data_IF_235782072732
#
_entry.id   IF_235782072732
#
_cell.length_a   1.000
_cell.length_b   1.000
_cell.length_c   1.000
_cell.angle_alpha   90.00
_cell.angle_beta   90.00
_cell.angle_gamma   90.00
#
_symmetry.space_group_name_H-M   'P 1'
#
loop_
_entity.id
_entity.type
_entity.pdbx_description
1 polymer ?
#
# COMPACT_ATOMS: atom_id res chain seq x y z
N UNK A 1 10.58 0.98 -29.94
CA UNK A 1 8.74 0.57 -29.21
C UNK A 1 8.73 1.07 -28.16
N UNK A 2 7.72 1.89 -27.86
CA UNK A 2 7.42 2.70 -26.26
C UNK A 2 7.23 1.50 -25.59
N UNK A 3 7.82 1.83 -24.57
CA UNK A 3 7.99 0.97 -23.03
C UNK A 3 6.57 1.70 -22.68
N UNK A 4 5.57 0.54 -22.24
CA UNK A 4 4.80 0.23 -21.48
C UNK A 4 5.23 0.10 -19.60
N UNK A 5 4.33 0.98 -18.92
CA UNK A 5 4.92 1.04 -17.62
C UNK A 5 6.06 0.88 -16.80
N UNK A 6 7.29 1.34 -16.39
CA UNK A 6 8.04 0.93 -16.03
C UNK A 6 8.26 0.54 -14.24
N UNK A 7 9.17 -0.06 -13.80
CA UNK A 7 9.32 -1.42 -13.28
C UNK A 7 9.18 -1.57 -11.60
N UNK A 8 8.69 -1.04 -11.09
CA UNK A 8 8.14 -1.73 -9.52
C UNK A 8 6.46 -1.99 -9.12
N UNK A 9 6.47 -3.04 -9.66
CA UNK A 9 5.15 -3.31 -8.94
C UNK A 9 4.54 -2.87 -7.85
N UNK A 10 3.21 -2.63 -7.42
CA UNK A 10 3.23 -2.34 -5.85
C UNK A 10 3.87 -3.32 -4.98
N UNK A 11 3.39 -4.83 -5.20
CA UNK A 11 3.61 -5.78 -4.48
C UNK A 11 5.16 -5.74 -4.04
N UNK A 12 5.88 -5.37 -5.29
CA UNK A 12 7.77 -4.85 -4.73
C UNK A 12 8.17 -4.52 -3.70
N UNK A 13 7.13 -3.03 -3.57
CA UNK A 13 7.05 -1.96 -2.12
C UNK A 13 6.93 -2.85 -0.76
N UNK A 14 5.81 -3.57 -1.18
CA UNK A 14 5.00 -4.10 0.01
C UNK A 14 6.27 -5.48 0.30
N UNK A 15 6.68 -6.27 -0.32
CA UNK A 15 7.06 -7.44 -0.40
C UNK A 15 8.60 -6.50 0.53
N UNK A 16 9.14 -5.74 0.31
CA UNK A 16 10.30 -5.16 0.60
C UNK A 16 10.46 -4.78 2.25
N UNK A 17 8.86 -3.98 2.29
CA UNK A 17 9.26 -3.74 3.68
C UNK A 17 8.72 -4.87 4.32
N UNK A 18 7.73 -6.00 4.00
CA UNK A 18 7.53 -7.10 4.75
C UNK A 18 9.10 -7.99 5.66
N UNK A 19 10.00 -8.40 4.17
CA UNK A 19 11.05 -8.95 4.68
C UNK A 19 12.22 -7.84 5.12
N UNK A 20 12.12 -6.51 5.26
CA UNK A 20 13.02 -6.19 6.44
C UNK A 20 12.50 -6.12 7.86
N UNK A 21 10.79 -6.16 7.97
CA UNK A 21 10.36 -6.16 9.06
C UNK A 21 10.63 -7.83 9.93
N UNK A 22 10.47 -8.41 8.94
CA UNK A 22 10.28 -9.74 8.95
C UNK A 22 12.04 -10.64 9.77
N UNK A 23 12.69 -9.55 8.97
CA UNK A 23 14.36 -10.37 9.48
C UNK A 23 15.05 -8.66 9.98
N UNK A 24 14.38 -7.84 10.43
CA UNK A 24 15.12 -7.17 10.88
C UNK A 24 16.43 -7.18 12.38
N UNK A 25 15.77 -8.36 12.90
CA UNK A 25 16.60 -8.67 14.26
C UNK A 25 17.64 -9.27 14.20
N UNK A 26 17.60 -10.26 12.38
CA UNK A 26 18.67 -11.02 12.36
C UNK A 26 19.66 -9.57 11.01
N UNK A 27 19.25 -9.14 10.75
CA UNK A 27 20.02 -7.90 10.31
C UNK A 27 21.01 -6.78 10.99
N UNK A 28 20.24 -6.88 12.54
CA UNK A 28 20.72 -6.39 13.72
C UNK A 28 22.02 -7.00 13.83
N UNK A 29 22.00 -8.68 13.79
CA UNK A 29 22.58 -9.72 14.44
C UNK A 29 23.69 -9.66 13.83
N UNK A 30 23.87 -9.79 12.47
CA UNK A 30 24.85 -9.62 11.41
C UNK A 30 25.28 -8.44 11.36
N UNK A 31 24.47 -7.28 11.67
CA UNK A 31 25.46 -5.81 11.58
C UNK A 31 26.16 -5.70 12.99
N UNK A 32 26.33 -6.74 14.00
CA UNK A 32 26.60 -6.59 15.21
C UNK A 32 28.26 -6.95 14.94
N UNK A 33 28.11 -8.57 13.85
CA UNK A 33 28.89 -9.42 13.92
C UNK A 33 29.93 -9.13 12.93
N UNK A 34 29.80 -9.09 12.02
CA UNK A 34 30.80 -8.21 10.88
C UNK A 34 30.52 -6.90 10.87
N UNK A 35 31.66 -6.28 10.40
CA UNK A 35 32.30 -4.79 9.90
C UNK A 35 31.30 -4.58 8.77
N UNK A 36 29.98 -3.84 8.33
CA UNK A 36 29.61 -3.42 7.63
C UNK A 36 29.75 -1.83 7.92
N UNK A 37 29.25 -1.58 6.61
CA UNK A 37 29.32 0.13 6.67
C UNK A 37 28.70 1.01 7.53
N UNK A 38 29.23 1.86 8.01
CA UNK A 38 28.83 2.53 9.21
C UNK A 38 27.52 3.24 8.52
N UNK A 39 27.27 3.31 7.61
CA UNK A 39 26.07 4.45 7.19
C UNK A 39 25.05 2.79 7.63
N UNK A 40 24.76 1.64 7.21
CA UNK A 40 24.26 0.52 7.43
C UNK A 40 24.02 0.21 8.73
N UNK A 41 24.79 0.51 9.39
CA UNK A 41 24.83 0.17 10.42
C UNK A 41 24.01 0.95 11.69
N UNK A 42 24.15 2.12 10.92
CA UNK A 42 23.31 2.96 11.79
C UNK A 42 22.08 3.38 11.83
N UNK A 43 21.66 3.18 10.31
CA UNK A 43 20.41 2.38 9.73
C UNK A 43 19.48 1.55 10.69
N UNK A 44 20.26 0.48 10.95
CA UNK A 44 19.67 -0.22 11.29
C UNK A 44 19.78 -0.87 13.33
N UNK A 45 20.03 -0.31 13.51
CA UNK A 45 20.45 0.52 14.82
C UNK A 45 19.54 1.90 15.43
N UNK A 46 18.94 2.07 14.07
CA UNK A 46 18.04 2.95 14.94
C UNK A 46 16.61 2.35 15.01
N UNK A 47 16.27 2.55 16.43
CA UNK A 47 14.65 1.85 16.59
C UNK A 47 13.41 2.40 16.05
N UNK A 48 13.90 3.52 15.96
CA UNK A 48 12.53 4.40 15.12
C UNK A 48 12.27 4.37 13.94
N UNK A 49 13.63 4.05 13.28
CA UNK A 49 13.09 3.37 11.73
C UNK A 49 12.59 1.96 11.29
N UNK A 50 12.59 1.25 12.61
CA UNK A 50 11.94 0.00 12.39
C UNK A 50 10.41 0.47 12.74
N UNK A 51 9.87 1.36 13.83
CA UNK A 51 8.88 1.20 13.81
C UNK A 51 8.21 1.83 13.22
N UNK A 52 8.88 2.87 12.26
CA UNK A 52 8.11 3.56 11.19
C UNK A 52 7.49 2.34 10.03
N UNK A 53 8.95 1.59 10.09
CA UNK A 53 8.79 0.55 8.41
C UNK A 53 7.30 -0.31 9.06
N UNK A 54 7.06 -0.67 10.10
CA UNK A 54 5.80 -1.30 10.32
C UNK A 54 4.68 -0.46 10.73
N UNK A 55 4.48 1.01 11.25
CA UNK A 55 3.60 1.84 10.82
C UNK A 55 3.21 2.22 9.10
N UNK A 56 4.37 2.06 7.74
CA UNK A 56 4.20 1.84 6.80
C UNK A 56 3.39 0.46 6.38
N UNK A 57 4.08 0.00 6.75
CA UNK A 57 3.67 -1.72 6.21
C UNK A 57 2.03 -1.65 6.65
N UNK A 58 1.49 -1.33 7.54
CA UNK A 58 -0.07 -1.30 8.04
C UNK A 58 -0.69 -0.24 6.69
N UNK A 59 -0.15 0.73 6.57
CA UNK A 59 -0.83 1.82 5.55
C UNK A 59 -0.96 1.13 4.09
N UNK A 60 0.62 0.71 3.53
CA UNK A 60 0.75 -0.21 2.66
C UNK A 60 -0.20 -1.48 2.18
N UNK A 61 -0.56 -2.73 3.21
CA UNK A 61 -1.71 -3.53 3.17
C UNK A 61 -2.92 -2.94 3.10
N UNK A 62 -3.58 -2.33 3.53
CA UNK A 62 -5.00 -1.73 3.06
C UNK A 62 -4.89 -1.31 1.63
N UNK A 63 -3.84 -0.43 0.52
CA UNK A 63 -3.84 -0.13 -0.54
C UNK A 63 -3.25 -1.22 -1.35
N UNK A 64 -2.69 -2.57 -0.82
CA UNK A 64 -2.26 -3.61 -1.70
C UNK A 64 -3.59 -4.46 -1.80
N UNK A 65 -4.47 -4.37 -0.76
CA UNK A 65 -5.88 -5.23 -0.72
C UNK A 65 -6.63 -4.61 -1.67
N UNK A 66 -6.74 -3.47 -1.99
CA UNK A 66 -7.92 -2.71 -2.93
C UNK A 66 -7.32 -2.85 -4.30
N UNK A 67 -5.83 -2.69 -4.29
CA UNK A 67 -4.81 -3.27 -5.45
C UNK A 67 -5.60 -4.30 -6.09
N UNK A 68 -5.18 -4.97 -5.23
CA UNK A 68 -5.26 -6.77 -5.88
C UNK A 68 -6.86 -6.98 -6.53
N UNK A 69 -7.76 -6.61 -5.86
CA UNK A 69 -8.84 -6.60 -6.00
C UNK A 69 -9.38 -5.76 -7.51
N UNK A 70 -8.60 -4.50 -7.81
CA UNK A 70 -9.28 -3.87 -8.35
C UNK A 70 -7.85 -4.33 -9.89
N UNK A 71 -6.96 -4.91 -9.40
CA UNK A 71 -6.76 -5.70 -10.52
C UNK A 71 -7.27 -7.04 -11.03
N UNK A 72 -8.09 -7.58 -10.48
CA UNK A 72 -8.59 -9.27 -10.50
C UNK A 72 -9.56 -9.09 -12.01
N UNK A 73 -9.41 -10.15 -12.36
CA UNK A 73 -10.37 -10.37 -13.70
C UNK A 73 -11.88 -10.15 -13.42
N UNK A 74 -11.93 -10.05 -12.16
CA UNK A 74 -13.02 -9.94 -11.80
C UNK A 74 -13.82 -8.63 -11.28
N UNK A 75 -12.79 -7.28 -11.36
CA UNK A 75 -12.79 -6.30 -11.02
C UNK A 75 -14.46 -5.63 -11.93
N UNK A 76 -15.38 -4.87 -11.43
CA UNK A 76 -15.85 -4.30 -11.30
C UNK A 76 -15.97 -2.32 -11.38
N UNK A 77 -16.71 -1.49 -11.71
CA UNK A 77 -16.87 -0.65 -11.75
C UNK A 77 -17.53 -0.17 -9.82
N UNK A 78 -18.35 -1.04 -9.51
CA UNK A 78 -18.87 -0.94 -8.42
C UNK A 78 -17.91 -1.65 -7.63
N UNK A 79 -17.25 -2.20 -7.35
CA UNK A 79 -16.14 -3.09 -6.98
C UNK A 79 -15.14 -1.77 -6.81
N UNK A 80 -14.76 -0.91 -7.57
CA UNK A 80 -13.67 -0.17 -7.72
C UNK A 80 -14.14 1.03 -7.01
N UNK A 81 -15.40 1.67 -6.79
CA UNK A 81 -16.07 2.63 -6.12
C UNK A 81 -15.64 2.16 -4.58
N UNK A 82 -16.19 1.08 -4.37
CA UNK A 82 -16.22 0.45 -2.83
C UNK A 82 -15.02 0.48 -2.58
N UNK A 83 -13.54 -0.11 -3.11
CA UNK A 83 -12.53 0.03 -2.59
C UNK A 83 -11.75 1.63 -2.13
N UNK A 84 -12.26 2.36 -2.80
CA UNK A 84 -12.26 3.72 -2.94
C UNK A 84 -12.71 4.23 -1.22
N UNK A 85 -13.85 3.80 -2.00
CA UNK A 85 -15.21 4.00 0.03
C UNK A 85 -14.36 3.80 1.46
N UNK A 86 -13.73 2.24 1.19
CA UNK A 86 -13.12 1.63 2.12
C UNK A 86 -11.84 2.17 2.58
N UNK A 87 -10.78 2.76 1.02
CA UNK A 87 -9.60 3.46 1.54
C UNK A 87 -9.99 4.74 2.55
N UNK A 88 -11.02 5.74 1.91
CA UNK A 88 -11.41 6.43 2.54
C UNK A 88 -12.05 6.53 4.27
N UNK A 89 -12.21 5.16 4.35
CA UNK A 89 -12.64 5.11 6.18
C UNK A 89 -11.93 4.38 6.46
N UNK A 90 -10.71 3.93 5.99
CA UNK A 90 -9.54 3.79 6.81
C UNK A 90 -8.74 4.86 7.85
N UNK A 91 -8.63 4.13 9.11
CA UNK A 91 -8.10 5.17 10.21
C UNK A 91 -6.71 5.66 10.59
N UNK A 92 -5.94 3.71 9.48
CA UNK A 92 -4.93 3.88 9.06
C UNK A 92 -4.10 4.63 8.50
N UNK A 93 -5.39 5.13 7.20
CA UNK A 93 -4.68 6.35 6.14
C UNK A 93 -5.36 7.37 6.71
N UNK A 94 -5.78 7.68 7.66
CA UNK A 94 -6.04 9.90 8.09
C UNK A 94 -5.21 10.11 7.53
N UNK A 95 -3.85 10.69 7.33
CA UNK A 95 -2.64 11.50 7.10
C UNK A 95 -3.23 11.84 5.57
N UNK A 96 -3.45 10.96 5.16
CA UNK A 96 -3.43 10.77 3.42
C UNK A 96 -5.00 10.54 2.98
N UNK A 97 -5.76 10.92 3.91
CA UNK A 97 -7.68 10.96 3.12
C UNK A 97 -7.84 11.98 1.74
N UNK A 98 -7.04 13.43 2.28
CA UNK A 98 -6.97 14.55 1.16
C UNK A 98 -6.56 13.97 -0.10
N UNK A 99 -5.52 13.54 -0.38
CA UNK A 99 -4.78 12.95 -1.22
C UNK A 99 -5.78 11.47 -1.83
N UNK A 100 -6.54 10.76 -0.78
CA UNK A 100 -7.13 9.67 -1.68
C UNK A 100 -8.53 10.34 -2.27
N UNK A 101 -8.88 10.98 -1.55
CA UNK A 101 -10.65 11.77 -1.87
C UNK A 101 -10.01 12.58 -3.52
N UNK A 102 -8.90 13.18 -3.34
CA UNK A 102 -8.57 13.96 -4.54
C UNK A 102 -8.02 12.68 -5.80
N UNK A 103 -7.72 11.64 -5.19
CA UNK A 103 -7.39 10.73 -6.60
C UNK A 103 -8.50 9.86 -6.96
N UNK A 104 -9.83 9.96 -5.76
CA UNK A 104 -11.09 9.17 -6.60
C UNK A 104 -11.32 9.78 -7.42
N UNK A 105 -11.91 11.48 -6.84
CA UNK A 105 -12.21 12.28 -7.75
C UNK A 105 -11.40 12.19 -9.13
N UNK A 106 -10.47 12.33 -9.67
CA UNK A 106 -9.71 12.00 -11.10
C UNK A 106 -9.83 10.93 -11.62
N UNK A 107 -10.51 10.01 -10.93
CA UNK A 107 -10.14 8.55 -11.44
C UNK A 107 -11.53 7.83 -11.46
N UNK A 108 -12.83 8.50 -10.48
CA UNK A 108 -14.28 8.08 -10.85
C UNK A 108 -15.43 9.20 -11.57
N UNK A 109 -16.15 8.88 -11.93
CA UNK A 109 -17.01 9.56 -12.78
C UNK A 109 -18.83 9.33 -12.40
N UNK A 110 -19.55 10.21 -12.71
CA UNK A 110 -20.77 9.61 -11.32
C UNK A 110 -21.63 8.33 -12.41
N UNK A 111 -21.16 7.66 -13.63
CA UNK A 111 -21.86 6.30 -13.58
C UNK A 111 -20.99 5.53 -12.79
N UNK A 112 -19.67 5.58 -12.29
CA UNK A 112 -19.40 4.31 -11.32
C UNK A 112 -19.84 4.43 -10.22
N UNK A 113 -20.65 5.29 -9.70
CA UNK A 113 -21.04 5.29 -8.63
C UNK A 113 -22.51 4.92 -8.89
N UNK A 114 -23.13 5.25 -9.60
CA UNK A 114 -24.52 4.69 -10.50
C UNK A 114 -24.28 2.78 -10.50
N UNK A 115 -23.16 2.46 -10.84
CA UNK A 115 -22.71 1.21 -10.92
C UNK A 115 -22.79 0.53 -9.57
N UNK A 116 -22.04 1.00 -8.36
CA UNK A 116 -22.15 0.67 -7.01
C UNK A 116 -23.37 0.77 -6.19
N UNK A 117 -24.21 1.46 -6.70
CA UNK A 117 -25.74 1.22 -6.08
C UNK A 117 -26.63 1.01 -6.71
N UNK A 118 -25.76 0.08 -7.69
CA UNK A 118 -26.91 -0.34 -8.18
C UNK A 118 -26.27 -2.34 -8.15
N UNK A 119 -25.24 -2.73 -7.58
CA UNK A 119 -24.45 -3.93 -7.15
C UNK A 119 -25.52 -4.45 -6.03
N UNK A 120 -26.07 -5.45 -6.01
CA UNK A 120 -26.39 -6.42 -4.86
C UNK A 120 -25.62 -6.59 -3.84
N UNK A 121 -24.61 -6.54 -4.38
CA UNK A 121 -23.50 -6.71 -3.33
C UNK A 121 -23.04 -5.26 -2.33
N UNK A 122 -23.09 -4.46 -2.89
CA UNK A 122 -22.79 -3.06 -2.03
C UNK A 122 -24.33 -2.04 -1.42
N UNK A 123 -24.88 -2.13 -2.28
CA UNK A 123 -26.56 -1.33 -2.71
C UNK A 123 -25.99 0.04 -2.10
N UNK A 124 -25.25 0.43 -2.53
CA UNK A 124 -24.72 2.27 -1.93
C UNK A 124 -23.88 1.89 -0.62
#
# INVERSE_FOLDING_TARGET
MPQIPNDTRWNSQQACINTFIQNYYKYVEIANEDKLEMSITNILSNPSLYREAQHLQKQVDVVSKALDKLQSDTATLSIAVNEWLVLLESEVLDPYKANIRKRMEEATEPFFFVANMMDPQYLG
#
